data_IF_845061519485
#
_entry.id   IF_845061519485
#
_cell.length_a   1.000
_cell.length_b   1.000
_cell.length_c   1.000
_cell.angle_alpha   90.00
_cell.angle_beta   90.00
_cell.angle_gamma   90.00
#
_symmetry.space_group_name_H-M   'P 1'
#
loop_
_entity.id
_entity.type
_entity.pdbx_description
1 polymer ?
#
# COMPACT_ATOMS: atom_id res chain seq x y z
N UNK A 1 29.78 -36.10 -21.94
CA UNK A 1 28.19 -36.50 -22.08
C UNK A 1 27.74 -36.67 -23.34
N UNK A 2 27.32 -37.92 -24.02
CA UNK A 2 26.67 -38.30 -25.22
C UNK A 2 25.28 -36.71 -25.32
N UNK A 3 25.28 -36.47 -26.73
CA UNK A 3 23.91 -35.55 -27.08
C UNK A 3 22.95 -36.49 -27.13
N UNK A 4 23.21 -37.81 -27.33
CA UNK A 4 21.75 -38.56 -27.53
C UNK A 4 20.89 -38.58 -25.86
N UNK A 5 21.80 -38.82 -24.96
CA UNK A 5 21.16 -39.07 -23.36
C UNK A 5 20.65 -37.34 -23.24
N UNK A 6 21.13 -36.65 -23.72
CA UNK A 6 20.44 -35.04 -23.41
C UNK A 6 18.95 -34.81 -24.42
N UNK A 7 18.57 -35.79 -25.34
CA UNK A 7 17.84 -35.55 -26.26
C UNK A 7 16.45 -36.74 -25.92
N UNK A 8 17.17 -38.01 -25.33
CA UNK A 8 16.38 -38.96 -24.56
C UNK A 8 15.28 -38.32 -23.42
N UNK A 9 16.67 -37.94 -22.69
CA UNK A 9 15.66 -37.35 -21.35
C UNK A 9 15.95 -35.65 -21.26
N UNK A 10 15.35 -35.31 -22.37
CA UNK A 10 14.92 -33.55 -22.74
C UNK A 10 13.50 -33.46 -21.80
N UNK A 11 12.22 -34.44 -21.45
CA UNK A 11 11.19 -33.83 -21.11
C UNK A 11 11.65 -34.32 -19.71
N UNK A 12 12.87 -34.48 -19.14
CA UNK A 12 12.48 -34.40 -17.55
C UNK A 12 13.46 -33.49 -16.90
N UNK A 13 14.42 -32.82 -17.97
CA UNK A 13 15.28 -31.55 -18.46
C UNK A 13 13.97 -30.58 -18.40
N UNK A 14 13.25 -30.23 -19.48
CA UNK A 14 12.06 -29.59 -19.24
C UNK A 14 11.18 -29.38 -17.82
N UNK A 15 10.95 -30.36 -17.51
CA UNK A 15 10.26 -30.83 -16.12
C UNK A 15 11.37 -29.91 -15.24
N UNK A 16 12.35 -30.35 -15.02
CA UNK A 16 13.34 -29.58 -13.80
C UNK A 16 13.39 -27.80 -14.17
N UNK A 17 13.64 -27.54 -14.94
CA UNK A 17 13.94 -26.40 -15.75
C UNK A 17 12.03 -25.67 -15.23
N UNK A 18 11.20 -26.39 -15.85
CA UNK A 18 9.92 -25.79 -15.68
C UNK A 18 9.21 -25.37 -13.77
N UNK A 19 10.04 -26.59 -13.07
CA UNK A 19 9.75 -26.59 -11.65
C UNK A 19 10.67 -25.42 -11.06
N UNK A 20 11.84 -25.65 -11.42
CA UNK A 20 12.98 -24.49 -11.30
C UNK A 20 12.31 -23.19 -11.50
N UNK A 21 12.63 -22.76 -12.38
CA UNK A 21 11.31 -21.36 -13.08
C UNK A 21 9.88 -21.06 -12.02
N UNK A 22 8.97 -21.90 -11.55
CA UNK A 22 7.96 -21.88 -10.75
C UNK A 22 8.38 -21.78 -9.59
N UNK A 23 9.50 -21.92 -8.75
CA UNK A 23 9.74 -21.75 -7.68
C UNK A 23 10.68 -20.25 -7.49
N UNK A 24 11.18 -20.04 -8.43
CA UNK A 24 12.03 -18.21 -8.36
C UNK A 24 10.83 -17.50 -8.96
N UNK A 25 9.89 -17.54 -9.84
CA UNK A 25 9.02 -16.56 -10.20
C UNK A 25 8.99 -15.71 -9.24
N UNK A 26 8.19 -16.30 -8.05
CA UNK A 26 7.71 -15.71 -6.72
C UNK A 26 8.52 -14.65 -5.96
N UNK A 27 9.88 -15.30 -6.04
CA UNK A 27 11.20 -14.12 -5.58
C UNK A 27 11.66 -13.06 -6.78
N UNK A 28 11.02 -13.60 -7.56
CA UNK A 28 11.32 -12.44 -8.86
C UNK A 28 10.48 -11.36 -9.07
N UNK A 29 8.91 -11.71 -8.42
CA UNK A 29 7.58 -11.09 -9.27
C UNK A 29 7.24 -9.96 -7.40
N UNK A 30 8.03 -10.78 -6.57
CA UNK A 30 7.69 -10.23 -4.75
C UNK A 30 8.25 -8.66 -5.31
N UNK A 31 8.04 -7.73 -5.97
CA UNK A 31 7.81 -6.40 -6.20
C UNK A 31 7.50 -5.67 -4.80
N UNK A 32 7.12 -6.36 -3.89
CA UNK A 32 6.41 -5.51 -2.92
C UNK A 32 7.61 -5.00 -1.81
N UNK A 33 8.06 -3.46 -1.24
CA UNK A 33 8.79 -3.19 -0.97
C UNK A 33 9.14 -3.63 0.06
N UNK A 34 10.51 -3.15 0.55
CA UNK A 34 10.91 -3.85 1.84
C UNK A 34 10.27 -3.78 3.20
N UNK A 35 10.22 -4.88 3.68
CA UNK A 35 9.01 -4.81 5.14
C UNK A 35 10.10 -4.56 6.24
N UNK A 36 9.54 -3.68 6.86
CA UNK A 36 9.98 -3.02 8.04
C UNK A 36 8.82 -3.62 9.52
N UNK A 37 9.83 -3.61 10.34
CA UNK A 37 8.61 -3.73 11.59
C UNK A 37 8.91 -2.04 12.33
N UNK A 38 7.90 -2.37 13.29
CA UNK A 38 6.60 -1.20 13.77
C UNK A 38 7.95 -0.60 14.69
N UNK A 39 8.91 -0.87 15.28
CA UNK A 39 10.48 0.22 15.45
C UNK A 39 10.97 0.95 14.67
N UNK A 40 11.46 -0.03 13.67
CA UNK A 40 12.09 0.57 12.49
C UNK A 40 11.08 1.67 11.38
N UNK A 41 9.85 1.12 11.51
CA UNK A 41 9.46 2.40 10.42
C UNK A 41 8.76 3.90 11.91
N UNK A 42 8.49 3.83 12.83
CA UNK A 42 9.14 4.58 14.24
C UNK A 42 10.23 5.25 14.32
N UNK A 43 11.25 4.89 13.74
CA UNK A 43 12.60 5.42 13.45
C UNK A 43 12.74 6.20 12.24
N UNK A 44 12.21 5.59 11.51
CA UNK A 44 12.09 6.05 9.99
C UNK A 44 10.89 7.45 9.95
N UNK A 45 10.03 7.21 10.70
CA UNK A 45 8.72 8.31 10.14
C UNK A 45 9.38 9.43 11.60
N UNK A 46 10.47 9.30 12.50
CA UNK A 46 10.91 10.51 13.28
C UNK A 46 12.31 10.90 12.78
N UNK A 47 13.04 10.09 12.26
CA UNK A 47 14.54 10.44 11.68
C UNK A 47 14.43 10.99 9.94
N UNK A 48 13.62 10.13 9.32
CA UNK A 48 14.15 10.04 7.95
C UNK A 48 12.79 11.00 7.23
N UNK A 49 11.95 11.96 8.46
CA UNK A 49 10.54 12.19 7.52
C UNK A 49 10.03 11.36 6.74
N UNK A 50 9.93 10.31 7.24
CA UNK A 50 9.28 9.19 6.29
C UNK A 50 7.72 9.46 6.28
N UNK A 51 6.81 9.00 5.36
CA UNK A 51 5.20 9.69 5.22
C UNK A 51 4.84 7.91 5.43
N UNK A 52 4.24 8.18 6.14
CA UNK A 52 3.07 6.95 6.68
C UNK A 52 1.71 6.95 5.64
N UNK A 53 1.56 5.56 4.68
CA UNK A 53 0.60 5.54 3.45
C UNK A 53 -0.30 4.69 3.98
N UNK A 54 -1.57 4.90 4.32
CA UNK A 54 -2.47 4.07 4.72
C UNK A 54 -3.53 3.41 3.40
N UNK A 55 -3.49 2.41 3.19
CA UNK A 55 -4.06 2.26 2.10
C UNK A 55 -5.42 1.06 2.22
N UNK A 56 -5.91 1.28 3.49
CA UNK A 56 -6.89 0.54 3.98
C UNK A 56 -8.53 1.59 3.24
N UNK A 57 -9.71 0.37 3.06
CA UNK A 57 -10.67 1.04 2.29
C UNK A 57 -11.36 1.72 3.71
N UNK A 58 -12.74 2.53 3.14
CA UNK A 58 -12.97 3.67 4.66
C UNK A 58 -13.80 2.62 5.80
N UNK A 59 -14.30 2.14 5.26
CA UNK A 59 -15.48 0.81 6.19
C UNK A 59 -14.07 0.06 7.49
N UNK A 60 -12.85 -0.22 7.15
CA UNK A 60 -11.84 -0.61 7.51
C UNK A 60 -11.44 0.30 9.11
N UNK A 61 -11.21 1.13 7.97
CA UNK A 61 -10.71 2.58 9.34
C UNK A 61 -11.85 3.21 9.74
N UNK A 62 -12.92 3.29 9.86
CA UNK A 62 -14.00 3.46 10.80
C UNK A 62 -14.12 2.71 11.94
N UNK A 63 -14.19 1.25 11.60
CA UNK A 63 -14.03 0.28 12.99
C UNK A 63 -12.78 0.10 13.36
N UNK A 64 -11.40 0.61 12.63
CA UNK A 64 -9.82 0.08 13.31
C UNK A 64 -9.39 1.39 13.83
N UNK A 65 -9.93 2.59 13.46
CA UNK A 65 -8.98 3.83 13.43
C UNK A 65 -7.99 4.25 12.63
N UNK A 66 -7.43 5.36 12.78
CA UNK A 66 -6.26 5.83 11.79
C UNK A 66 -5.29 6.25 12.77
N UNK A 67 -3.94 5.59 12.06
CA UNK A 67 -2.67 5.97 12.25
C UNK A 67 -2.44 7.49 11.85
N UNK A 68 -2.10 8.53 13.05
CA UNK A 68 -1.83 9.42 13.47
C UNK A 68 -0.72 10.17 11.90
N UNK A 69 -1.44 11.19 11.58
CA UNK A 69 -0.63 12.11 10.30
C UNK A 69 0.05 10.68 9.45
N UNK A 70 -0.78 9.71 8.95
CA UNK A 70 -1.32 8.65 7.87
C UNK A 70 -1.87 9.50 6.82
N UNK A 71 -1.18 9.50 5.61
CA UNK A 71 -1.99 10.08 4.26
C UNK A 71 -2.75 8.66 3.59
N UNK A 72 -3.70 9.01 3.44
CA UNK A 72 -4.77 8.09 3.42
C UNK A 72 -5.29 8.36 2.15
N UNK A 73 -5.16 7.23 1.28
CA UNK A 73 -5.52 6.87 -0.24
C UNK A 73 -5.52 5.27 -0.44
N UNK A 74 -6.98 5.09 -0.75
CA UNK A 74 -7.37 3.52 -1.30
C UNK A 74 -6.65 3.14 -2.25
N UNK A 75 -6.73 2.05 -2.33
CA UNK A 75 -5.54 1.33 -3.46
C UNK A 75 -6.14 1.68 -4.97
N UNK A 76 -7.32 1.85 -4.73
CA UNK A 76 -7.85 1.93 -6.06
C UNK A 76 -7.39 3.40 -6.74
N UNK A 77 -6.93 4.17 -5.90
CA UNK A 77 -6.54 5.88 -6.45
C UNK A 77 -5.09 5.95 -6.19
N UNK A 78 -4.99 5.30 -6.04
CA UNK A 78 -3.48 5.20 -5.71
C UNK A 78 -2.23 5.65 -6.66
N UNK A 79 -2.95 5.26 -7.51
CA UNK A 79 -1.64 5.53 -9.19
C UNK A 79 -2.14 6.57 -9.26
N UNK A 80 -3.40 7.60 -9.29
CA UNK A 80 -3.36 8.91 -9.53
C UNK A 80 -3.05 9.86 -8.51
N UNK A 81 -2.98 9.20 -7.26
CA UNK A 81 -3.01 10.23 -6.20
C UNK A 81 -1.52 10.05 -5.91
N UNK A 82 -0.33 9.27 -6.55
CA UNK A 82 0.86 8.97 -6.12
C UNK A 82 1.58 10.43 -5.94
N UNK A 83 1.51 11.72 -6.85
CA UNK A 83 2.45 12.64 -6.89
C UNK A 83 1.72 13.42 -5.47
N UNK A 84 0.88 12.71 -5.36
CA UNK A 84 0.33 13.93 -3.89
C UNK A 84 0.77 13.52 -2.30
N UNK A 85 1.48 12.56 -2.43
CA UNK A 85 1.93 11.44 -1.09
C UNK A 85 3.04 11.96 -0.88
N UNK A 86 4.11 12.58 -1.27
CA UNK A 86 5.56 13.32 -1.12
C UNK A 86 5.57 14.59 -1.54
N UNK A 87 6.45 15.18 -1.34
CA UNK A 87 6.85 16.01 -1.77
C UNK A 87 8.11 15.99 -3.03
N UNK A 88 9.10 15.22 -2.73
CA UNK A 88 9.78 14.80 -3.42
C UNK A 88 10.08 13.27 -3.44
N UNK A 89 10.02 12.34 -4.89
CA UNK A 89 10.62 11.33 -5.16
C UNK A 89 11.08 10.12 -3.81
N UNK A 90 12.14 10.54 -3.55
CA UNK A 90 12.66 10.05 -2.42
C UNK A 90 12.47 10.15 -1.26
N UNK A 91 11.56 11.10 -1.10
CA UNK A 91 10.75 10.97 0.54
C UNK A 91 10.30 9.32 0.92
N UNK A 92 10.87 8.59 1.75
CA UNK A 92 10.77 7.10 1.97
C UNK A 92 9.26 6.98 2.54
N UNK A 93 8.45 6.44 1.68
CA UNK A 93 6.97 6.04 2.09
C UNK A 93 6.59 4.65 2.84
N UNK A 94 6.22 4.63 4.03
CA UNK A 94 5.72 3.33 4.75
C UNK A 94 4.34 3.03 4.16
N UNK A 95 4.00 2.03 3.38
CA UNK A 95 2.99 1.69 3.45
C UNK A 95 1.52 0.42 4.69
N UNK A 96 0.81 0.97 4.83
CA UNK A 96 0.28 0.40 5.86
C UNK A 96 -1.35 -0.03 5.47
N UNK A 97 -1.69 -1.53 5.51
CA UNK A 97 -2.43 -2.00 5.42
C UNK A 97 -3.40 -3.01 6.71
N UNK A 98 -4.52 -3.10 6.68
CA UNK A 98 -4.57 -4.45 8.12
C UNK A 98 -3.57 -5.06 8.24
N UNK A 99 -2.93 -5.80 7.99
CA UNK A 99 -2.39 -7.55 7.81
C UNK A 99 -0.90 -6.99 7.09
N UNK A 100 -1.12 -6.03 6.43
CA UNK A 100 0.48 -6.17 5.81
C UNK A 100 0.58 -6.81 4.14
N UNK A 101 -0.60 -7.63 3.97
CA UNK A 101 -0.73 -8.38 2.59
C UNK A 101 -1.01 -7.72 1.64
N UNK A 102 -1.92 -6.80 1.39
CA UNK A 102 -2.03 -5.83 0.51
C UNK A 102 -1.00 -4.44 0.28
N UNK A 103 0.07 -4.49 1.35
CA UNK A 103 0.45 -3.27 1.09
C UNK A 103 1.91 -3.41 0.01
N UNK A 104 1.91 -4.70 -0.04
CA UNK A 104 3.28 -5.18 -1.38
C UNK A 104 2.44 -4.86 -2.80
N UNK A 105 1.48 -5.03 -2.90
CA UNK A 105 1.03 -4.51 -3.98
C UNK A 105 1.21 -3.00 -4.62
N UNK A 106 0.31 -2.27 -3.74
CA UNK A 106 0.30 -0.96 -3.41
C UNK A 106 1.90 -0.10 -3.34
N UNK A 107 2.67 -0.72 -2.76
CA UNK A 107 4.25 -0.39 -2.22
C UNK A 107 4.98 -0.67 -4.53
N UNK A 108 4.32 -1.98 -4.91
CA UNK A 108 4.97 -1.97 -6.32
C UNK A 108 4.65 -1.02 -7.34
N UNK A 109 2.74 -0.18 -6.96
CA UNK A 109 2.48 0.54 -7.39
C UNK A 109 3.37 2.21 -7.27
N UNK A 110 3.89 2.16 -6.30
CA UNK A 110 4.13 3.53 -5.60
C UNK A 110 5.58 3.75 -6.73
N UNK A 111 6.44 2.18 -6.22
CA UNK A 111 7.98 2.74 -7.62
C UNK A 111 7.90 2.35 -8.72
N UNK A 112 6.87 2.12 -9.84
CA UNK A 112 6.25 2.23 -10.57
C UNK A 112 6.02 3.95 -10.91
N UNK A 113 5.50 4.31 -10.01
CA UNK A 113 4.83 6.01 -9.85
C UNK A 113 6.39 6.85 -9.78
N UNK A 114 7.92 5.98 -9.46
CA UNK A 114 8.63 7.04 -9.14
C UNK A 114 9.41 7.06 -7.97
N UNK A 115 8.86 6.30 -6.94
CA UNK A 115 8.92 6.42 -5.24
C UNK A 115 10.71 5.79 -5.43
N UNK A 116 11.61 5.85 -4.57
CA UNK A 116 13.17 5.13 -4.64
C UNK A 116 12.26 4.16 -3.15
N UNK A 117 12.23 4.71 -2.18
CA UNK A 117 12.23 4.66 -1.23
C UNK A 117 10.65 3.92 -0.64
N UNK A 118 10.51 2.88 -0.67
CA UNK A 118 8.75 2.35 -0.21
C UNK A 118 9.03 1.19 0.55
N UNK A 119 8.84 1.12 1.84
CA UNK A 119 8.64 0.01 2.74
C UNK A 119 7.56 -0.21 3.25
N UNK A 120 7.09 -1.43 3.43
CA UNK A 120 5.83 -2.22 3.66
C UNK A 120 6.01 -2.46 5.16
N UNK A 121 4.70 -1.82 5.94
CA UNK A 121 4.55 -2.27 7.56
C UNK A 121 4.20 -3.86 7.82
N UNK A 122 5.20 -4.38 8.26
CA UNK A 122 5.26 -5.99 8.68
C UNK A 122 3.99 -6.08 9.64
N UNK A 123 2.53 -7.05 9.39
CA UNK A 123 1.74 -7.00 10.00
C UNK A 123 0.59 -6.12 10.06
N UNK A 124 1.28 -5.02 9.73
CA UNK A 124 0.27 -3.73 9.35
C UNK A 124 -0.12 -2.86 10.32
N UNK A 125 -1.63 -2.41 10.30
CA UNK A 125 -2.25 -1.37 11.38
C UNK A 125 -2.77 -2.83 12.63
N UNK A 126 -2.49 -4.15 12.69
CA UNK A 126 -2.68 -5.05 14.09
C UNK A 126 -1.11 -4.91 14.37
N UNK A 127 0.04 -5.15 14.09
CA UNK A 127 0.96 -5.09 14.44
C UNK A 127 1.30 -3.81 15.32
N UNK A 128 0.87 -2.75 14.54
CA UNK A 128 1.07 -1.14 15.41
C UNK A 128 0.60 -1.29 15.89
N UNK A 129 -0.83 -1.68 16.53
CA UNK A 129 -1.55 -1.57 17.47
C UNK A 129 -0.97 -2.53 18.78
N UNK A 130 -0.58 -3.83 18.44
CA UNK A 130 -0.02 -4.50 19.40
C UNK A 130 1.44 -4.13 20.05
N UNK A 131 1.95 -3.79 19.48
CA UNK A 131 3.20 -2.46 19.20
C UNK A 131 2.58 -1.22 20.66
N UNK A 132 1.70 -1.06 21.05
CA UNK A 132 0.95 0.01 21.74
C UNK A 132 1.19 1.06 21.03
N UNK A 133 1.34 1.32 19.94
CA UNK A 133 1.13 2.43 19.05
C UNK A 133 0.00 2.89 19.02
N UNK A 134 0.14 4.59 18.98
CA UNK A 134 -1.55 5.49 19.11
C UNK A 134 -2.24 5.19 17.58
N UNK A 135 -3.31 4.91 17.60
CA UNK A 135 -4.33 5.00 16.91
C UNK A 135 -5.28 5.97 16.95
N UNK A 136 -6.25 6.68 16.54
CA UNK A 136 -7.13 7.76 16.54
C UNK A 136 -8.36 7.28 16.70
N UNK A 137 -9.48 6.94 17.31
CA UNK A 137 -11.01 6.54 16.51
C UNK A 137 -10.84 7.90 15.28
N UNK A 138 -11.84 7.27 14.43
CA UNK A 138 -12.43 8.51 13.50
C UNK A 138 -13.36 8.38 14.45
N UNK A 139 -13.50 9.98 14.71
CA UNK A 139 -15.31 10.38 15.18
C UNK A 139 -15.93 10.97 13.95
N UNK A 140 -17.01 9.96 13.37
CA UNK A 140 -17.71 10.31 12.30
C UNK A 140 -18.02 12.17 12.53
N UNK A 141 -17.31 12.90 11.83
CA UNK A 141 -17.65 14.33 11.58
C UNK A 141 -19.11 13.88 10.36
N UNK A 142 -20.14 13.58 11.26
CA UNK A 142 -21.27 14.23 10.18
C UNK A 142 -21.46 15.70 10.35
N UNK A 143 -20.53 15.97 9.19
CA UNK A 143 -20.21 17.47 8.85
C UNK A 143 -19.94 17.41 7.01
N UNK A 144 -20.79 17.58 6.37
CA UNK A 144 -21.00 18.01 5.06
C UNK A 144 -22.11 18.25 4.83
N UNK A 145 -22.95 19.41 5.10
CA UNK A 145 -24.41 20.12 4.54
C UNK A 145 -24.06 19.97 3.40
N UNK A 146 -24.14 19.22 2.33
CA UNK A 146 -24.22 19.57 0.77
C UNK A 146 -25.38 20.81 0.57
N UNK A 147 -24.93 22.09 0.74
CA UNK A 147 -25.89 23.01 0.16
C UNK A 147 -26.35 23.30 -1.14
N UNK A 148 -27.60 21.96 -1.35
CA UNK A 148 -28.39 22.36 -2.51
C UNK A 148 -28.81 23.78 -2.35
N UNK A 149 -28.51 24.41 -3.92
CA UNK A 149 -28.79 25.88 -4.13
C UNK A 149 -30.43 26.00 -4.30
N UNK A 150 -31.21 26.03 -3.46
CA UNK A 150 -32.57 26.32 -3.95
C UNK A 150 -32.88 27.39 -4.52
N UNK A 151 -32.31 27.32 -6.40
CA UNK A 151 -33.13 28.38 -6.67
C UNK A 151 -34.37 28.94 -6.59
N UNK A 152 -35.09 29.77 -6.31
CA UNK A 152 -36.07 30.36 -5.77
C UNK A 152 -36.33 31.11 -6.88
N UNK A 153 -37.21 30.50 -7.75
CA UNK A 153 -38.03 31.24 -9.14
C UNK A 153 -39.14 31.74 -8.83
N UNK A 154 -38.63 32.89 -8.13
CA UNK A 154 -40.05 34.19 -7.77
C UNK A 154 -40.47 34.36 -9.48
N UNK A 155 -41.50 33.86 -9.30
CA UNK A 155 -42.93 34.41 -10.43
C UNK A 155 -43.59 35.43 -9.72
N UNK A 156 -43.11 36.66 -10.57
CA UNK A 156 -44.13 38.28 -10.42
C UNK A 156 -44.83 37.76 -10.98
N UNK A 157 -46.05 38.37 -10.26
CA UNK A 157 -47.43 38.57 -11.03
C UNK A 157 -47.66 40.15 -10.46
N UNK A 158 -47.77 40.82 -11.64
CA UNK A 158 -48.86 42.04 -12.25
C UNK A 158 -47.91 42.83 -12.85
#
# INVERSE_FOLDING_TARGET
MSQEFLIQNSWLIALAVGSGLMLIWPILTKGGGTRVTVPQATLMLNQRKAVMVDIRDDDFVNNSGVVPNAKRVAIKDLKDKADTLAKTKETPLIVLCQTGARAGAAATVLKAAGYTDVFVLDGGLNAWKEAGMPVKKMQQTSDAPVKAGQNKAKAGKK
#
